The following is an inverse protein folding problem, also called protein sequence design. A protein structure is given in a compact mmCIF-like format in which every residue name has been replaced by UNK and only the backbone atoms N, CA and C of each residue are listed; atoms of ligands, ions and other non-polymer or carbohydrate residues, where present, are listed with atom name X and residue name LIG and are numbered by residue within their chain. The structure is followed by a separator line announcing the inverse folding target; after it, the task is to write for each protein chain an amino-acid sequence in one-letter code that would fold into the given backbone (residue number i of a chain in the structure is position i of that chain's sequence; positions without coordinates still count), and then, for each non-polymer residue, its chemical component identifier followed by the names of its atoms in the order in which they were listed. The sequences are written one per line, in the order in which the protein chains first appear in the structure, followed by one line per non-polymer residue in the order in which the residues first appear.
data_IF_420222803373
#
_entry.id   IF_420222803373
#
_cell.length_a   1.000
_cell.length_b   1.000
_cell.length_c   1.000
_cell.angle_alpha   90.00
_cell.angle_beta   90.00
_cell.angle_gamma   90.00
#
_symmetry.space_group_name_H-M   'P 1'
#
loop_
_entity.id
_entity.type
_entity.pdbx_description
1 polymer ?
#
# COMPACT_ATOMS: atom_id res chain seq x y z
N UNK A 1 17.84 91.93 -39.73
CA UNK A 1 17.62 90.72 -38.71
C UNK A 1 16.79 91.08 -37.74
N UNK A 2 15.32 90.69 -37.78
CA UNK A 2 14.63 91.08 -36.68
C UNK A 2 14.37 89.92 -35.68
N UNK A 3 14.69 89.83 -34.81
CA UNK A 3 15.11 89.15 -33.43
C UNK A 3 13.50 89.45 -33.07
N UNK A 4 12.19 87.86 -33.05
CA UNK A 4 11.30 87.92 -32.18
C UNK A 4 11.57 87.64 -30.71
N UNK A 5 11.58 88.50 -29.82
CA UNK A 5 11.41 87.80 -28.67
C UNK A 5 9.98 87.31 -28.06
N UNK A 6 9.38 86.25 -28.28
CA UNK A 6 8.19 85.45 -27.71
C UNK A 6 7.99 85.66 -26.13
N UNK A 7 7.44 86.64 -25.87
CA UNK A 7 7.03 86.67 -24.40
C UNK A 7 5.76 85.71 -24.22
N UNK A 8 6.30 85.09 -23.28
CA UNK A 8 5.85 83.59 -22.98
C UNK A 8 4.78 84.06 -21.78
N UNK A 9 3.56 84.70 -22.01
CA UNK A 9 2.70 85.16 -21.01
C UNK A 9 2.49 83.57 -19.97
N UNK A 10 2.64 83.08 -18.71
CA UNK A 10 2.49 82.38 -17.90
C UNK A 10 1.00 82.54 -17.41
N UNK A 11 0.34 81.58 -17.89
CA UNK A 11 -1.07 81.99 -17.55
C UNK A 11 -1.22 81.27 -15.64
N UNK A 12 -1.66 81.78 -15.23
CA UNK A 12 -1.87 81.55 -13.73
C UNK A 12 -3.23 80.91 -13.66
N UNK A 13 -3.20 79.58 -13.29
CA UNK A 13 -4.44 78.97 -13.30
C UNK A 13 -5.54 79.24 -12.45
N UNK A 14 -6.76 79.78 -12.29
CA UNK A 14 -8.27 80.06 -12.19
C UNK A 14 -8.29 78.93 -11.08
N UNK A 15 -8.74 79.61 -9.49
CA UNK A 15 -9.05 78.97 -8.45
C UNK A 15 -9.95 78.13 -8.81
N UNK A 16 -10.91 78.06 -9.69
CA UNK A 16 -12.06 77.05 -10.20
C UNK A 16 -11.17 76.08 -10.87
N UNK A 17 -10.06 76.11 -11.72
CA UNK A 17 -9.65 75.40 -12.16
C UNK A 17 -8.60 74.41 -11.10
N UNK A 18 -8.29 74.85 -10.43
CA UNK A 18 -7.51 74.09 -9.20
C UNK A 18 -8.86 73.38 -8.67
N UNK A 19 -9.30 73.54 -8.36
CA UNK A 19 -10.78 72.65 -6.94
C UNK A 19 -11.17 71.55 -7.73
N UNK A 20 -11.15 71.90 -8.79
CA UNK A 20 -11.91 70.98 -9.75
C UNK A 20 -10.76 69.90 -10.38
N UNK A 21 -10.03 69.97 -10.48
CA UNK A 21 -8.86 68.90 -10.72
C UNK A 21 -8.14 68.53 -9.65
N UNK A 22 -8.20 69.22 -8.33
CA UNK A 22 -7.76 68.63 -7.28
C UNK A 22 -9.46 67.61 -6.54
N UNK A 23 -10.75 67.75 -7.09
CA UNK A 23 -11.45 66.93 -7.20
C UNK A 23 -11.46 65.75 -8.00
N UNK A 24 -11.11 65.78 -8.98
CA UNK A 24 -11.08 64.73 -10.14
C UNK A 24 -9.83 63.94 -9.46
N UNK A 25 -8.59 64.38 -9.28
CA UNK A 25 -7.38 64.04 -8.67
C UNK A 25 -8.12 62.71 -7.32
N UNK A 26 -8.51 63.19 -6.54
CA UNK A 26 -9.44 62.78 -5.04
C UNK A 26 -10.45 61.77 -5.83
N UNK A 27 -10.99 61.53 -6.74
CA UNK A 27 -11.85 60.43 -7.36
C UNK A 27 -11.51 59.80 -7.99
N UNK A 28 -9.90 59.88 -8.32
CA UNK A 28 -8.98 58.89 -9.13
C UNK A 28 -8.04 57.92 -8.11
N UNK A 29 -7.77 58.76 -7.25
CA UNK A 29 -6.52 58.10 -6.01
C UNK A 29 -7.39 57.35 -5.24
N UNK A 30 -8.68 57.63 -4.90
CA UNK A 30 -9.27 56.63 -3.50
C UNK A 30 -9.24 55.43 -4.49
N UNK A 31 -10.22 54.79 -5.15
CA UNK A 31 -10.21 53.66 -5.98
C UNK A 31 -8.91 53.05 -6.21
N UNK A 32 -7.75 53.71 -7.10
CA UNK A 32 -6.64 53.48 -6.81
C UNK A 32 -5.76 52.76 -5.98
N UNK A 33 -6.01 53.51 -4.71
CA UNK A 33 -5.17 53.16 -3.67
C UNK A 33 -5.71 51.99 -3.22
N UNK A 34 -7.30 51.89 -3.18
CA UNK A 34 -8.04 50.63 -2.56
C UNK A 34 -7.20 49.30 -3.23
N UNK A 35 -7.31 49.46 -4.72
CA UNK A 35 -7.00 48.71 -5.66
C UNK A 35 -5.32 47.98 -5.44
N UNK A 36 -4.52 48.73 -5.22
CA UNK A 36 -3.13 48.39 -4.97
C UNK A 36 -2.82 47.95 -3.48
N UNK A 37 -3.51 48.16 -2.20
CA UNK A 37 -3.89 48.02 -1.02
C UNK A 37 -4.36 46.55 -1.34
N UNK A 38 -5.92 46.09 -2.06
CA UNK A 38 -6.34 44.88 -2.29
C UNK A 38 -5.35 43.35 -3.03
N UNK A 39 -4.43 44.12 -4.00
CA UNK A 39 -3.60 43.62 -4.74
C UNK A 39 -2.33 43.37 -3.98
N UNK A 40 -1.58 44.04 -3.16
CA UNK A 40 -0.24 43.88 -2.45
C UNK A 40 -0.82 43.01 -1.11
N UNK A 41 -2.21 42.68 -0.61
CA UNK A 41 -2.71 41.94 0.29
C UNK A 41 -3.01 40.40 -0.51
N UNK A 42 -3.11 40.68 -1.59
CA UNK A 42 -3.56 39.15 -2.61
C UNK A 42 -2.32 38.67 -2.65
N UNK A 43 -1.45 39.39 -2.85
CA UNK A 43 0.29 38.87 -3.45
C UNK A 43 0.30 38.52 -2.33
N UNK A 44 0.63 39.27 -0.79
CA UNK A 44 1.08 38.52 0.37
C UNK A 44 0.47 37.06 0.33
N UNK A 45 -0.85 36.96 1.01
CA UNK A 45 -1.66 35.85 0.94
C UNK A 45 -1.22 34.64 -0.02
N UNK A 46 -0.70 35.25 -0.82
CA UNK A 46 -0.13 34.09 -1.83
C UNK A 46 1.01 33.57 -2.14
N UNK A 47 2.06 34.27 -1.50
CA UNK A 47 3.17 34.48 -1.50
C UNK A 47 3.43 33.44 0.19
N UNK A 48 2.31 33.28 1.19
CA UNK A 48 2.03 32.25 2.03
C UNK A 48 1.75 31.15 2.17
N UNK A 49 0.83 31.79 0.76
CA UNK A 49 0.48 29.42 1.06
C UNK A 49 1.58 28.97 -0.27
N UNK A 50 2.37 29.75 -1.28
CA UNK A 50 3.20 28.91 -2.17
C UNK A 50 4.09 28.48 -1.38
N UNK A 51 4.51 29.01 -0.35
CA UNK A 51 5.51 29.09 0.61
C UNK A 51 5.11 27.64 1.59
N UNK A 52 3.95 27.53 2.14
CA UNK A 52 3.34 26.52 3.01
C UNK A 52 3.60 25.34 2.05
N UNK A 53 3.39 25.52 0.74
CA UNK A 53 3.30 24.43 -0.83
C UNK A 53 4.67 23.73 -1.05
N UNK A 54 5.60 24.63 -0.76
CA UNK A 54 7.27 24.23 -0.88
C UNK A 54 7.77 23.92 0.24
N UNK A 55 7.14 24.36 1.32
CA UNK A 55 7.84 22.97 2.50
C UNK A 55 7.03 22.11 2.71
N UNK A 56 5.76 21.94 2.65
CA UNK A 56 4.99 20.70 2.44
C UNK A 56 5.73 19.58 1.03
N UNK A 57 5.84 20.20 -0.41
CA UNK A 57 6.31 19.19 -1.12
C UNK A 57 7.62 19.12 -0.90
N UNK A 58 8.34 19.47 0.05
CA UNK A 58 9.79 19.07 0.35
C UNK A 58 9.98 18.05 1.49
N UNK A 59 8.88 18.54 2.51
CA UNK A 59 9.10 17.01 3.27
C UNK A 59 8.52 15.79 2.74
N UNK A 60 7.23 16.29 1.83
CA UNK A 60 6.75 14.75 0.99
C UNK A 60 8.09 13.89 0.58
N UNK A 61 8.67 14.92 -0.35
CA UNK A 61 10.13 14.07 -1.05
C UNK A 61 11.08 13.32 0.00
N UNK A 62 11.55 14.13 1.04
CA UNK A 62 12.31 13.63 2.10
C UNK A 62 11.82 13.17 2.82
N UNK A 63 10.68 12.78 3.34
CA UNK A 63 9.56 11.10 3.38
C UNK A 63 9.86 10.37 2.70
N UNK A 64 9.62 10.05 1.48
CA UNK A 64 9.84 9.17 0.88
C UNK A 64 11.41 8.93 0.30
N UNK A 65 12.56 9.60 0.05
CA UNK A 65 13.60 9.44 0.36
C UNK A 65 14.25 8.75 1.78
N UNK A 66 13.97 9.22 2.83
CA UNK A 66 14.16 8.30 3.80
C UNK A 66 14.64 6.78 3.77
N UNK A 67 15.29 6.81 5.01
CA UNK A 67 15.45 4.93 4.78
C UNK A 67 14.37 4.95 6.88
N UNK A 68 13.75 4.37 6.22
CA UNK A 68 12.68 4.18 7.74
C UNK A 68 12.99 2.59 8.52
N UNK A 69 13.71 1.50 7.42
CA UNK A 69 14.40 0.41 8.37
C UNK A 69 14.83 0.28 9.51
N UNK A 70 15.91 1.65 9.53
CA UNK A 70 17.02 1.79 10.82
C UNK A 70 16.30 2.94 11.52
N UNK A 71 14.94 2.88 11.35
CA UNK A 71 14.40 4.13 12.58
C UNK A 71 14.35 3.30 13.70
N UNK A 72 15.38 2.78 14.41
CA UNK A 72 14.87 2.50 15.69
C UNK A 72 14.69 3.66 16.91
N UNK A 73 14.10 3.06 17.81
CA UNK A 73 13.50 4.31 18.44
C UNK A 73 14.51 5.32 19.19
N UNK A 74 13.89 6.68 17.88
CA UNK A 74 14.44 7.54 17.92
C UNK A 74 14.32 9.05 17.36
N UNK A 75 14.93 10.30 17.34
CA UNK A 75 14.22 11.39 16.34
C UNK A 75 15.05 11.10 15.03
N UNK A 76 14.28 11.26 13.90
CA UNK A 76 14.89 11.47 12.69
C UNK A 76 14.56 13.14 12.33
N UNK A 77 15.35 14.22 12.18
CA UNK A 77 14.73 15.43 11.69
C UNK A 77 15.06 15.68 10.49
N UNK A 78 13.64 15.91 10.05
CA UNK A 78 14.29 16.52 8.35
C UNK A 78 14.07 18.24 8.54
N UNK A 79 14.04 18.61 7.00
CA UNK A 79 13.80 20.57 7.14
C UNK A 79 12.81 20.67 7.56
N UNK A 80 13.05 21.76 8.06
CA UNK A 80 11.87 23.15 8.96
C UNK A 80 11.63 22.65 10.47
N UNK A 81 13.03 21.99 10.67
CA UNK A 81 12.85 21.25 12.20
C UNK A 81 11.79 20.21 12.59
N UNK A 82 11.40 19.48 11.62
CA UNK A 82 10.52 18.55 11.49
C UNK A 82 11.17 17.05 12.34
N UNK A 83 10.79 17.07 13.41
CA UNK A 83 10.95 15.90 14.16
C UNK A 83 10.41 14.67 13.75
N UNK A 84 10.37 13.48 13.64
CA UNK A 84 9.25 12.26 13.55
C UNK A 84 9.74 11.43 14.90
N UNK A 85 9.03 10.85 15.40
CA UNK A 85 8.69 10.35 15.96
C UNK A 85 7.91 8.87 16.20
N UNK A 86 8.84 7.52 16.15
CA UNK A 86 8.11 6.48 16.05
C UNK A 86 6.95 6.23 17.64
N UNK A 87 5.64 6.11 17.27
CA UNK A 87 5.14 5.17 18.58
C UNK A 87 4.80 4.36 18.50
N UNK A 88 4.14 3.08 19.02
CA UNK A 88 3.58 1.85 19.12
C UNK A 88 2.83 2.05 19.80
N UNK A 89 1.34 1.75 19.60
CA UNK A 89 0.11 2.66 20.42
C UNK A 89 -0.04 0.72 20.61
N UNK A 90 -0.77 1.08 22.04
CA UNK A 90 -1.46 -0.79 22.47
C UNK A 90 -2.15 -1.64 21.82
N UNK A 91 -2.47 -1.09 20.10
CA UNK A 91 -2.99 -2.77 19.65
C UNK A 91 -2.24 -2.93 18.77
N UNK A 92 -0.69 -2.91 19.08
CA UNK A 92 0.56 -3.32 17.85
C UNK A 92 0.56 -2.53 16.61
N UNK A 93 -0.34 -1.33 16.41
CA UNK A 93 -0.11 -0.50 15.39
C UNK A 93 0.88 0.49 15.50
N UNK A 94 2.15 0.31 14.60
CA UNK A 94 3.24 1.16 14.05
C UNK A 94 2.58 2.54 13.87
N UNK A 95 3.01 3.82 14.23
CA UNK A 95 2.35 4.99 14.04
C UNK A 95 3.89 5.78 14.24
N UNK A 96 4.28 6.34 13.09
CA UNK A 96 5.17 7.79 12.77
C UNK A 96 4.71 8.77 12.99
N UNK A 97 4.74 10.15 14.00
CA UNK A 97 4.43 11.19 13.84
C UNK A 97 5.37 11.98 14.00
N UNK A 98 4.96 12.87 13.25
CA UNK A 98 6.06 13.78 13.10
C UNK A 98 5.46 15.65 13.31
N UNK A 99 6.06 16.38 13.80
CA UNK A 99 5.56 17.76 14.41
C UNK A 99 7.65 18.67 14.37
N UNK A 100 7.19 19.54 13.57
CA UNK A 100 8.34 20.68 14.07
C UNK A 100 8.94 21.25 15.65
N UNK A 101 9.62 20.83 16.11
CA UNK A 101 10.42 21.06 17.56
C UNK A 101 10.78 22.69 17.48
N UNK A 102 9.94 22.89 18.58
CA UNK A 102 10.17 23.64 19.69
C UNK A 102 9.38 25.14 18.25
N UNK A 103 8.30 25.81 19.24
CA UNK A 103 7.39 26.74 18.37
C UNK A 103 8.02 28.18 18.80
N UNK A 104 9.01 28.63 19.60
CA UNK A 104 9.81 29.24 19.95
C UNK A 104 10.51 30.12 19.13
N UNK A 105 11.73 29.09 18.57
CA UNK A 105 12.27 29.12 17.54
C UNK A 105 11.92 28.99 16.03
N UNK A 106 11.00 28.88 15.54
CA UNK A 106 10.52 28.25 14.32
C UNK A 106 10.48 29.92 13.53
N UNK A 107 11.31 30.56 12.85
CA UNK A 107 11.77 31.62 12.30
C UNK A 107 10.86 31.70 11.53
N UNK A 108 9.56 30.71 10.79
CA UNK A 108 8.81 30.62 9.09
C UNK A 108 7.20 30.75 9.87
N UNK A 109 6.68 30.90 11.18
CA UNK A 109 5.24 31.15 11.60
C UNK A 109 4.69 29.93 10.68
N UNK A 110 5.03 28.34 10.83
CA UNK A 110 4.35 27.54 9.59
C UNK A 110 4.37 26.61 10.91
N UNK A 111 3.17 25.64 11.35
CA UNK A 111 3.42 24.77 11.95
C UNK A 111 2.68 23.33 11.03
N UNK A 112 3.74 22.21 11.22
CA UNK A 112 3.76 21.28 10.60
C UNK A 112 3.41 19.70 10.89
N UNK A 113 2.06 18.89 10.72
CA UNK A 113 2.08 17.96 11.51
C UNK A 113 2.30 16.71 10.22
N UNK A 114 3.15 16.06 10.49
CA UNK A 114 3.06 14.26 9.45
C UNK A 114 2.49 13.02 10.81
N UNK A 115 1.63 12.13 9.87
CA UNK A 115 1.37 11.21 10.33
C UNK A 115 1.21 9.98 9.41
N UNK A 116 2.22 8.63 9.43
CA UNK A 116 2.40 7.90 8.84
C UNK A 116 2.36 6.49 9.77
N UNK A 117 0.92 5.83 9.16
CA UNK A 117 0.32 4.80 9.45
C UNK A 117 1.26 3.09 8.71
N UNK A 118 1.57 2.09 9.48
CA UNK A 118 2.04 0.98 8.39
C UNK A 118 0.46 0.42 8.21
N UNK A 119 0.87 0.24 6.85
CA UNK A 119 -0.69 -0.60 5.94
C UNK A 119 0.02 -2.02 5.96
N UNK A 120 -1.04 -3.02 6.29
CA UNK A 120 -0.77 -4.51 6.90
C UNK A 120 -1.13 -5.34 5.64
N UNK A 121 -2.38 -4.40 4.97
CA UNK A 121 -3.60 -5.01 4.21
C UNK A 121 -2.82 -5.79 2.59
N UNK A 122 -1.82 -4.92 2.50
CA UNK A 122 -0.65 -5.17 0.85
C UNK A 122 -0.52 -6.58 0.51
N UNK A 123 -1.45 -7.61 0.10
CA UNK A 123 -0.98 -8.48 -0.87
C UNK A 123 -0.91 -8.40 -2.20
N UNK A 124 0.57 -9.04 -2.79
CA UNK A 124 0.73 -8.70 -3.97
C UNK A 124 0.22 -10.53 -4.05
N UNK A 125 -0.27 -10.31 -5.66
CA UNK A 125 -0.83 -11.43 -6.02
C UNK A 125 0.02 -11.54 -7.38
N UNK A 126 0.45 -13.14 -6.81
CA UNK A 126 1.97 -13.68 -7.91
C UNK A 126 0.62 -14.30 -9.21
N UNK A 127 1.18 -13.39 -10.06
CA UNK A 127 1.11 -14.30 -11.29
C UNK A 127 -0.17 -15.17 -11.86
N UNK A 128 -0.99 -13.73 -13.07
CA UNK A 128 -2.12 -14.28 -13.54
C UNK A 128 -1.62 -15.27 -14.59
N UNK A 129 -1.69 -16.57 -14.13
CA UNK A 129 -2.04 -17.77 -15.47
C UNK A 129 -3.27 -18.27 -15.16
N UNK A 130 -4.46 -18.00 -15.88
CA UNK A 130 -5.69 -18.68 -15.94
C UNK A 130 -5.85 -20.30 -14.90
N UNK A 131 -5.74 -19.99 -13.86
CA UNK A 131 -5.75 -21.75 -12.95
C UNK A 131 -7.29 -22.00 -13.15
N UNK A 132 -8.03 -23.29 -13.31
CA UNK A 132 -9.08 -24.03 -13.02
C UNK A 132 -9.32 -24.27 -11.47
N UNK A 133 -8.05 -24.36 -10.49
CA UNK A 133 -8.54 -24.56 -9.45
C UNK A 133 -7.48 -23.76 -8.49
N UNK A 134 -7.35 -22.93 -7.74
CA UNK A 134 -6.42 -22.57 -7.10
C UNK A 134 -6.94 -22.99 -5.42
N UNK A 135 -6.08 -23.52 -4.55
CA UNK A 135 -6.35 -23.26 -3.27
C UNK A 135 -4.69 -22.83 -2.03
N UNK A 136 -5.32 -22.52 -1.25
CA UNK A 136 -3.99 -21.63 -0.22
C UNK A 136 -4.03 -23.14 0.89
N UNK A 137 -2.74 -23.50 1.43
CA UNK A 137 -2.98 -24.69 2.39
C UNK A 137 -2.09 -24.68 2.92
N UNK A 138 -2.54 -24.80 4.61
CA UNK A 138 -2.17 -24.35 5.84
C UNK A 138 -2.55 -25.49 7.23
N UNK A 139 -2.00 -25.37 7.68
CA UNK A 139 -2.26 -26.14 9.14
C UNK A 139 -2.76 -25.00 10.15
N UNK A 140 -3.84 -25.74 10.76
CA UNK A 140 -4.50 -24.95 12.24
C UNK A 140 -4.79 -26.13 12.87
N UNK A 141 -5.26 -25.62 14.22
CA UNK A 141 -5.37 -26.52 15.70
C UNK A 141 -6.54 -26.42 16.25
N UNK A 142 -7.41 -27.18 16.41
CA UNK A 142 -8.68 -26.95 17.05
C UNK A 142 -8.77 -28.67 17.67
N UNK A 143 -8.80 -27.92 19.34
CA UNK A 143 -9.14 -29.05 20.61
C UNK A 143 -7.63 -30.08 20.35
N UNK A 144 -6.60 -29.66 20.17
CA UNK A 144 -5.67 -30.50 20.21
C UNK A 144 -5.65 -31.30 18.94
N UNK A 145 -6.18 -31.58 17.98
CA UNK A 145 -6.10 -31.87 16.52
C UNK A 145 -5.58 -31.12 15.60
N UNK A 146 -4.57 -31.66 14.78
CA UNK A 146 -4.39 -30.50 13.73
C UNK A 146 -5.44 -30.81 12.39
N UNK A 147 -5.54 -30.00 11.80
CA UNK A 147 -5.94 -30.16 10.76
C UNK A 147 -5.14 -29.36 9.15
N UNK A 148 -5.18 -29.88 8.10
CA UNK A 148 -4.73 -29.30 6.66
C UNK A 148 -6.22 -28.75 6.29
N UNK A 149 -5.52 -27.48 6.01
CA UNK A 149 -7.22 -26.44 5.38
C UNK A 149 -6.29 -26.24 3.82
N UNK A 150 -7.52 -26.61 3.21
CA UNK A 150 -7.39 -25.80 2.11
C UNK A 150 -8.81 -24.81 1.54
N UNK A 151 -8.33 -23.60 1.18
CA UNK A 151 -9.12 -22.45 1.16
C UNK A 151 -8.84 -22.15 -0.53
N UNK A 152 -10.55 -22.49 -0.97
CA UNK A 152 -9.92 -21.68 -2.52
C UNK A 152 -9.78 -20.48 -2.75
N UNK A 153 -9.13 -20.08 -3.29
CA UNK A 153 -8.70 -18.30 -3.56
C UNK A 153 -9.80 -17.49 -4.50
N UNK A 154 -10.75 -18.27 -4.95
CA UNK A 154 -11.52 -17.75 -5.55
C UNK A 154 -13.09 -17.44 -5.22
N UNK A 155 -13.24 -18.68 -4.16
CA UNK A 155 -14.15 -18.66 -3.29
C UNK A 155 -13.95 -18.91 -1.85
N UNK A 156 -13.48 -18.28 -0.63
CA UNK A 156 -12.78 -18.49 0.44
C UNK A 156 -14.15 -18.93 1.47
N UNK A 157 -15.61 -19.32 0.78
CA UNK A 157 -16.61 -20.02 1.51
C UNK A 157 -16.61 -21.56 1.40
N UNK A 158 -15.47 -21.66 0.62
CA UNK A 158 -15.14 -23.37 0.05
C UNK A 158 -13.84 -23.64 0.75
N UNK A 159 -14.03 -23.84 2.27
CA UNK A 159 -12.94 -24.28 3.20
C UNK A 159 -13.15 -26.17 3.46
N UNK A 160 -12.07 -26.62 2.60
CA UNK A 160 -11.60 -27.87 3.06
C UNK A 160 -10.71 -28.36 4.38
N UNK A 161 -11.71 -29.38 5.46
CA UNK A 161 -10.54 -29.62 6.74
C UNK A 161 -10.39 -30.91 6.60
N UNK A 162 -9.02 -31.17 6.53
CA UNK A 162 -8.53 -32.84 6.39
C UNK A 162 -7.87 -32.92 7.76
N UNK A 163 -8.40 -33.62 8.70
CA UNK A 163 -7.73 -34.28 9.78
C UNK A 163 -6.71 -34.93 9.68
N UNK A 164 -6.34 -34.45 10.50
CA UNK A 164 -4.46 -35.00 10.51
C UNK A 164 -4.05 -36.52 11.68
N UNK A 165 -4.22 -37.44 10.88
CA UNK A 165 -4.65 -39.10 11.75
C UNK A 165 -3.21 -39.53 11.93
N UNK A 166 -2.48 -39.37 10.93
CA UNK A 166 -0.76 -40.07 11.00
C UNK A 166 0.26 -39.67 10.25
N UNK A 167 -0.51 -38.74 9.05
CA UNK A 167 0.50 -38.13 8.11
C UNK A 167 -0.38 -36.69 7.16
N UNK A 168 0.91 -36.12 6.96
CA UNK A 168 -0.04 -34.50 6.42
C UNK A 168 -0.50 -34.57 4.54
N UNK A 169 -0.52 -35.92 4.12
CA UNK A 169 -1.10 -36.95 2.97
C UNK A 169 -2.42 -36.77 2.44
N UNK A 170 -2.28 -35.95 1.18
CA UNK A 170 -3.72 -36.20 0.30
C UNK A 170 -3.31 -36.69 -1.09
N UNK A 171 -4.54 -37.33 -1.38
CA UNK A 171 -4.64 -37.11 -2.80
C UNK A 171 -5.46 -35.74 -3.81
N UNK A 172 -5.01 -35.77 -4.72
CA UNK A 172 -6.00 -35.12 -5.94
C UNK A 172 -5.91 -35.78 -6.91
N UNK A 173 -7.81 -35.90 -7.49
CA UNK A 173 -8.16 -36.74 -8.13
C UNK A 173 -8.31 -35.67 -9.56
N UNK A 174 -7.92 -35.38 -10.58
CA UNK A 174 -8.83 -34.90 -11.48
C UNK A 174 -9.26 -35.71 -12.61
N UNK A 175 -10.59 -35.20 -12.87
CA UNK A 175 -11.54 -35.72 -13.44
C UNK A 175 -12.68 -34.65 -14.85
N UNK A 176 -13.19 -35.19 -15.79
CA UNK A 176 -13.76 -34.85 -16.87
C UNK A 176 -14.47 -33.39 -16.51
N UNK A 177 -15.11 -33.54 -15.25
CA UNK A 177 -15.84 -32.24 -14.61
C UNK A 177 -15.21 -31.77 -13.16
N UNK A 178 -14.41 -32.27 -12.63
CA UNK A 178 -14.28 -31.33 -11.39
C UNK A 178 -12.46 -31.79 -10.71
N UNK A 179 -11.81 -31.03 -9.90
CA UNK A 179 -10.72 -31.57 -9.06
C UNK A 179 -10.85 -31.71 -7.80
N UNK A 180 -10.66 -32.75 -7.45
CA UNK A 180 -11.05 -33.54 -6.50
C UNK A 180 -9.81 -33.40 -5.28
N UNK A 181 -10.20 -33.21 -4.02
CA UNK A 181 -8.94 -33.22 -2.93
C UNK A 181 -9.39 -34.57 -1.78
N UNK A 182 -8.50 -35.25 -1.28
CA UNK A 182 -8.98 -36.55 -0.52
C UNK A 182 -8.18 -36.32 0.47
N UNK A 183 -8.31 -37.02 2.05
CA UNK A 183 -7.34 -37.75 2.79
C UNK A 183 -6.63 -38.97 2.39
N UNK A 184 -5.17 -39.27 2.49
CA UNK A 184 -4.83 -40.17 1.89
C UNK A 184 -5.02 -41.84 3.00
N UNK A 185 -4.94 -41.31 4.00
CA UNK A 185 -5.41 -42.40 5.10
C UNK A 185 -7.13 -42.63 5.71
N UNK A 186 -7.85 -43.28 5.25
CA UNK A 186 -9.10 -43.80 6.00
C UNK A 186 -9.68 -42.93 6.91
N UNK A 187 -11.14 -42.93 6.30
CA UNK A 187 -12.50 -44.05 6.38
C UNK A 187 -12.82 -43.81 5.59
N UNK A 188 -13.07 -45.67 5.26
CA UNK A 188 -14.01 -46.01 4.32
C UNK A 188 -15.41 -45.76 3.81
N UNK A 189 -15.96 -45.29 5.78
CA UNK A 189 -16.71 -44.89 5.99
C UNK A 189 -17.61 -43.36 5.97
N UNK A 190 -15.85 -42.07 5.98
CA UNK A 190 -16.29 -41.05 5.11
C UNK A 190 -15.16 -40.48 5.14
N UNK A 191 -14.85 -40.38 3.40
CA UNK A 191 -13.56 -39.61 3.05
C UNK A 191 -14.04 -38.36 2.76
N UNK A 192 -13.19 -37.85 3.76
CA UNK A 192 -13.20 -35.79 3.38
C UNK A 192 -12.83 -35.81 2.25
N UNK A 193 -13.77 -35.43 1.34
CA UNK A 193 -13.73 -35.26 -0.64
C UNK A 193 -14.76 -34.05 -0.73
N UNK A 194 -13.34 -33.26 -1.20
CA UNK A 194 -14.17 -31.90 -1.79
C UNK A 194 -13.95 -31.85 -3.65
N UNK A 195 -14.97 -31.35 -3.62
CA UNK A 195 -15.05 -31.58 -5.22
C UNK A 195 -15.26 -30.12 -5.40
N UNK A 196 -14.10 -29.58 -6.25
CA UNK A 196 -14.26 -28.29 -7.06
C UNK A 196 -14.90 -28.65 -8.49
N UNK A 197 -16.23 -28.01 -8.48
CA UNK A 197 -17.15 -28.48 -9.95
C UNK A 197 -16.55 -26.72 -10.96
N UNK A 198 -15.94 -27.16 -11.68
CA UNK A 198 -15.36 -26.33 -12.90
C UNK A 198 -17.02 -26.30 -13.34
N UNK A 199 -17.44 -24.86 -13.21
CA UNK A 199 -18.30 -24.38 -14.26
C UNK A 199 -18.14 -24.57 -15.46
N UNK A 200 -19.34 -24.98 -16.20
CA UNK A 200 -19.69 -25.03 -17.84
C UNK A 200 -18.87 -24.95 -18.41
N UNK A 201 -18.41 -26.53 -19.50
CA UNK A 201 -18.18 -27.19 -20.73
C UNK A 201 -15.85 -27.05 -20.62
N UNK A 202 -15.66 -26.46 -19.77
CA UNK A 202 -14.29 -26.54 -19.36
C UNK A 202 -13.47 -27.58 -18.63
N UNK A 203 -12.61 -28.32 -19.18
CA UNK A 203 -11.81 -29.46 -18.96
C UNK A 203 -11.08 -29.44 -18.15
N UNK A 204 -10.97 -29.42 -16.62
CA UNK A 204 -9.72 -28.97 -15.49
C UNK A 204 -8.12 -29.68 -15.93
N UNK A 205 -7.39 -28.98 -16.37
CA UNK A 205 -5.76 -28.93 -16.75
C UNK A 205 -5.15 -28.28 -15.89
N UNK A 206 -5.30 -27.34 -15.17
CA UNK A 206 -4.06 -26.48 -14.37
C UNK A 206 -4.93 -26.19 -12.81
N UNK A 207 -4.08 -27.13 -11.99
CA UNK A 207 -4.55 -26.92 -10.26
C UNK A 207 -2.88 -26.01 -9.39
N UNK A 208 -3.20 -25.02 -8.82
CA UNK A 208 -2.58 -24.63 -8.04
C UNK A 208 -3.21 -24.34 -6.61
N UNK A 209 -1.73 -24.97 -5.89
CA UNK A 209 -1.61 -25.09 -4.74
C UNK A 209 -0.39 -24.59 -4.03
N UNK A 210 -0.68 -23.31 -3.38
CA UNK A 210 0.13 -22.71 -2.43
C UNK A 210 0.05 -23.01 -0.74
N UNK A 211 1.29 -23.50 -0.70
CA UNK A 211 1.47 -24.01 0.64
C UNK A 211 2.16 -22.32 1.70
N UNK A 212 0.88 -22.31 2.36
CA UNK A 212 1.15 -20.52 2.94
C UNK A 212 1.61 -20.64 4.30
N UNK A 213 2.05 -19.55 5.05
CA UNK A 213 3.38 -19.17 6.50
C UNK A 213 2.18 -19.57 7.23
N UNK A 214 2.80 -19.63 8.10
CA UNK A 214 2.10 -19.97 9.69
C UNK A 214 2.63 -18.42 10.23
N UNK A 215 2.04 -18.12 11.84
CA UNK A 215 2.36 -17.46 12.36
C UNK A 215 3.38 -17.44 13.26
N UNK A 216 3.76 -18.61 13.42
CA UNK A 216 4.87 -19.08 14.13
C UNK A 216 6.57 -19.31 13.91
N UNK A 217 7.43 -18.85 14.26
CA UNK A 217 8.62 -19.09 14.06
C UNK A 217 8.90 -20.60 14.45
N UNK A 218 9.02 -21.16 13.22
CA UNK A 218 9.14 -22.79 12.78
C UNK A 218 11.02 -23.04 12.77
N UNK A 219 10.98 -23.91 13.61
CA UNK A 219 12.55 -24.62 13.35
C UNK A 219 12.88 -25.69 12.35
N UNK A 220 13.67 -26.22 11.37
CA UNK A 220 13.64 -27.02 10.45
C UNK A 220 13.05 -28.54 11.19
N UNK A 221 13.53 -28.85 12.12
CA UNK A 221 13.00 -29.65 12.94
C UNK A 221 11.12 -30.11 13.13
N UNK A 222 10.51 -28.73 13.31
CA UNK A 222 9.10 -28.57 13.37
C UNK A 222 8.34 -28.38 11.90
N UNK A 223 9.08 -28.54 10.69
CA UNK A 223 8.79 -28.42 9.34
C UNK A 223 8.34 -30.06 9.40
N UNK A 224 7.09 -30.05 8.76
CA UNK A 224 5.72 -31.58 8.82
C UNK A 224 6.31 -31.91 7.29
N UNK A 225 6.64 -32.99 6.48
CA UNK A 225 6.70 -33.27 5.40
C UNK A 225 5.59 -33.65 4.75
N UNK A 226 5.42 -33.76 3.26
CA UNK A 226 3.61 -33.85 2.71
C UNK A 226 3.85 -34.71 1.68
N UNK A 227 2.97 -36.21 1.70
CA UNK A 227 3.42 -36.67 0.42
C UNK A 227 1.88 -36.15 -0.51
N UNK A 228 2.11 -36.13 -1.89
CA UNK A 228 0.48 -35.40 -2.92
C UNK A 228 0.51 -36.69 -3.78
N UNK A 229 -0.27 -37.34 -3.76
CA UNK A 229 -1.16 -38.80 -4.76
C UNK A 229 -1.83 -37.81 -5.53
N UNK A 230 -1.11 -38.32 -6.92
CA UNK A 230 -1.97 -37.61 -8.02
C UNK A 230 -2.53 -38.39 -8.85
N UNK A 231 -3.79 -38.37 -8.98
CA UNK A 231 -4.48 -39.17 -9.78
C UNK A 231 -5.01 -38.35 -11.13
N UNK A 232 -5.30 -38.86 -12.18
CA UNK A 232 -5.00 -37.65 -13.42
C UNK A 232 -6.11 -39.14 -14.19
N UNK A 233 -7.66 -38.95 -14.18
CA UNK A 233 -8.40 -40.02 -14.76
C UNK A 233 -8.41 -39.24 -16.04
N UNK A 234 -8.40 -38.30 -16.93
CA UNK A 234 -8.14 -37.88 -18.02
C UNK A 234 -7.07 -38.78 -18.92
N UNK A 235 -7.24 -38.59 -20.27
CA UNK A 235 -6.39 -38.93 -21.33
C UNK A 235 -5.19 -37.64 -21.71
N UNK A 236 -6.02 -36.41 -21.50
CA UNK A 236 -4.98 -35.17 -21.33
C UNK A 236 -4.18 -34.66 -20.29
N UNK A 237 -3.18 -33.66 -20.14
CA UNK A 237 -2.15 -33.26 -19.48
C UNK A 237 -2.69 -33.06 -18.92
N UNK A 238 -2.28 -33.16 -17.27
CA UNK A 238 -2.57 -32.21 -15.90
C UNK A 238 -1.94 -31.92 -15.28
N UNK A 239 -1.52 -30.23 -15.47
CA UNK A 239 -0.70 -29.10 -15.11
C UNK A 239 -0.98 -28.99 -13.23
N UNK A 240 -0.20 -29.40 -12.28
CA UNK A 240 -0.07 -28.58 -10.76
C UNK A 240 1.27 -28.02 -11.01
N UNK A 241 0.99 -26.71 -10.27
CA UNK A 241 1.70 -25.53 -9.84
C UNK A 241 2.01 -25.68 -7.89
N UNK A 242 2.83 -26.27 -7.71
CA UNK A 242 3.01 -26.06 -5.79
C UNK A 242 3.72 -24.82 -6.01
N UNK A 243 3.66 -23.98 -5.26
CA UNK A 243 3.87 -22.80 -4.84
C UNK A 243 3.92 -23.14 -3.09
N UNK A 244 5.59 -22.78 -2.34
CA UNK A 244 5.59 -23.05 -1.41
C UNK A 244 6.59 -21.47 -0.78
N UNK A 245 6.16 -21.00 0.38
CA UNK A 245 6.94 -20.20 1.08
C UNK A 245 7.84 -20.62 2.22
N UNK A 246 8.87 -19.97 2.15
CA UNK A 246 9.86 -20.36 2.20
C UNK A 246 9.70 -20.98 4.25
N UNK A 247 9.55 -19.77 4.32
CA UNK A 247 8.58 -19.84 6.08
C UNK A 247 7.70 -20.93 6.13
N UNK A 248 7.11 -21.66 5.22
CA UNK A 248 5.55 -22.75 5.25
C UNK A 248 6.49 -23.76 6.40
N UNK A 249 5.37 -24.39 6.88
CA UNK A 249 5.58 -25.14 7.76
C UNK A 249 6.06 -26.53 7.03
N UNK A 250 5.90 -26.78 5.72
CA UNK A 250 6.02 -27.66 5.56
C UNK A 250 8.10 -28.15 4.38
N UNK A 251 8.59 -29.11 4.63
CA UNK A 251 9.66 -29.97 4.18
C UNK A 251 9.76 -29.39 2.53
N UNK A 252 10.69 -29.06 2.37
CA UNK A 252 11.28 -28.92 1.03
C UNK A 252 10.76 -30.52 0.24
N UNK A 253 10.46 -31.78 0.67
CA UNK A 253 10.38 -33.20 -0.07
C UNK A 253 8.80 -33.07 -0.09
N UNK A 254 8.04 -32.54 -0.99
CA UNK A 254 6.87 -32.91 -1.48
C UNK A 254 7.04 -34.32 -2.65
N UNK A 255 6.50 -35.09 -2.23
CA UNK A 255 6.46 -36.70 -2.65
C UNK A 255 5.17 -36.65 -3.70
N UNK A 256 5.48 -36.77 -5.10
CA UNK A 256 4.24 -36.40 -5.48
C UNK A 256 4.15 -38.67 -5.93
N UNK A 257 3.06 -39.48 -5.88
CA UNK A 257 2.75 -40.65 -6.26
C UNK A 257 1.66 -40.64 -7.47
N UNK A 258 2.14 -40.43 -8.64
CA UNK A 258 1.53 -40.84 -9.78
C UNK A 258 0.50 -42.07 -10.05
N UNK A 259 -0.99 -42.31 -10.07
CA UNK A 259 -1.48 -43.43 -10.48
C UNK A 259 -2.20 -42.53 -11.78
N UNK A 260 -1.74 -42.67 -13.00
CA UNK A 260 -2.47 -41.84 -13.80
C UNK A 260 -3.12 -42.54 -15.07
N UNK A 261 -4.10 -42.11 -16.16
CA UNK A 261 -4.28 -42.55 -17.47
C UNK A 261 -3.48 -41.54 -18.66
N UNK A 262 -3.48 -40.09 -18.12
CA UNK A 262 -2.56 -38.87 -18.84
C UNK A 262 -1.68 -38.37 -18.67
N UNK A 263 -0.73 -37.80 -18.37
CA UNK A 263 0.36 -37.08 -18.30
C UNK A 263 0.03 -36.39 -17.14
N UNK A 264 1.22 -36.15 -16.03
CA UNK A 264 1.32 -35.10 -14.99
C UNK A 264 2.27 -34.46 -15.16
N UNK A 265 2.18 -32.93 -15.54
CA UNK A 265 3.13 -32.02 -15.31
C UNK A 265 3.31 -31.56 -13.84
N UNK A 266 4.47 -31.22 -13.02
CA UNK A 266 4.17 -30.65 -11.80
C UNK A 266 5.32 -29.74 -11.84
N UNK A 267 4.92 -28.23 -11.84
CA UNK A 267 6.39 -27.55 -11.32
C UNK A 267 6.23 -27.37 -10.10
N UNK A 268 7.27 -26.89 -9.43
CA UNK A 268 7.23 -26.62 -7.71
C UNK A 268 8.02 -25.65 -7.66
N UNK A 269 7.63 -24.53 -7.27
CA UNK A 269 8.27 -22.97 -6.86
C UNK A 269 8.46 -22.50 -5.50
N UNK A 270 9.71 -22.73 -4.90
CA UNK A 270 10.22 -22.17 -3.69
C UNK A 270 10.01 -20.82 -3.80
N UNK A 271 9.06 -19.94 -2.61
CA UNK A 271 9.57 -18.31 -3.48
C UNK A 271 9.36 -18.02 -1.96
N UNK A 272 10.21 -17.32 -1.49
CA UNK A 272 10.13 -16.31 -0.51
C UNK A 272 9.56 -14.89 -0.87
N UNK A 273 8.12 -14.89 -0.56
CA UNK A 273 7.61 -13.28 -0.96
C UNK A 273 8.45 -13.03 0.55
N UNK A 274 9.45 -12.17 0.05
CA UNK A 274 9.77 -10.89 0.42
C UNK A 274 8.64 -10.35 1.15
N UNK A 275 8.45 -9.74 2.49
CA UNK A 275 7.30 -8.83 2.60
C UNK A 275 8.19 -7.79 1.91
N UNK A 276 6.93 -7.58 0.83
CA UNK A 276 7.26 -6.26 0.23
C UNK A 276 7.10 -4.77 1.37
N UNK A 277 7.87 -4.43 1.53
CA UNK A 277 8.23 -3.58 3.06
C UNK A 277 7.23 -2.91 3.46
N UNK A 278 7.23 -2.79 4.61
CA UNK A 278 6.15 -2.23 5.37
C UNK A 278 5.30 -0.96 4.79
N UNK A 279 4.86 -0.68 4.33
CA UNK A 279 3.90 0.09 3.40
C UNK A 279 3.36 1.27 4.69
N UNK A 280 4.23 2.57 4.25
CA UNK A 280 3.26 3.48 5.18
C UNK A 280 2.56 4.67 4.61
N UNK A 281 1.13 4.78 4.93
CA UNK A 281 0.25 5.16 4.30
C UNK A 281 0.70 6.69 5.32
N UNK A 282 1.01 8.24 4.46
CA UNK A 282 1.78 9.40 5.01
C UNK A 282 0.43 10.16 4.65
N UNK A 283 0.17 10.99 5.92
CA UNK A 283 -0.05 12.52 5.70
C UNK A 283 0.65 13.60 5.86
N UNK A 284 0.90 14.55 5.44
CA UNK A 284 1.64 16.17 5.41
C UNK A 284 0.59 17.05 5.33
N UNK A 285 0.88 17.74 6.76
CA UNK A 285 -0.30 19.37 6.80
C UNK A 285 0.78 20.47 6.95
N UNK A 286 0.62 21.13 6.74
CA UNK A 286 1.22 23.11 6.89
C UNK A 286 0.04 24.37 6.90
N UNK A 287 0.09 23.87 8.35
CA UNK A 287 -0.83 25.12 8.83
C UNK A 287 0.05 26.15 9.09
N UNK A 288 -1.14 27.61 9.23
CA UNK A 288 -0.45 28.59 9.93
C UNK A 288 -1.65 29.65 10.58
N UNK A 289 -1.54 30.09 11.48
CA UNK A 289 -2.76 30.38 12.31
C UNK A 289 -3.76 29.67 12.70
N UNK A 290 -3.61 28.28 12.98
CA UNK A 290 -4.67 27.29 12.54
C UNK A 290 -5.24 27.00 11.66
N UNK A 291 -5.26 27.67 10.57
CA UNK A 291 -5.57 27.06 9.35
C UNK A 291 -4.65 26.63 8.28
N UNK A 292 -4.88 25.15 7.62
CA UNK A 292 -4.51 24.50 6.62
C UNK A 292 -4.36 25.42 5.55
N UNK A 293 -2.55 25.34 4.99
CA UNK A 293 -2.56 25.70 3.43
C UNK A 293 -2.17 24.91 2.93
N UNK A 294 -1.68 23.70 3.46
CA UNK A 294 -1.43 22.71 2.27
C UNK A 294 -1.73 21.73 2.98
N UNK A 295 -2.13 20.77 2.25
CA UNK A 295 -2.42 19.29 2.72
C UNK A 295 -1.74 17.91 1.69
N UNK A 296 -1.01 16.72 1.52
CA UNK A 296 -0.64 15.87 0.82
C UNK A 296 -0.88 14.26 1.34
N UNK A 297 -1.05 13.24 1.15
CA UNK A 297 -1.48 12.17 1.12
C UNK A 297 -0.21 11.57 0.33
N UNK A 298 0.03 10.65 1.19
CA UNK A 298 1.28 9.65 0.16
C UNK A 298 1.09 8.10 0.41
N UNK A 299 1.80 7.32 -0.39
CA UNK A 299 2.02 6.20 0.42
C UNK A 299 4.10 6.02 0.16
N UNK A 300 4.54 5.30 0.84
CA UNK A 300 5.91 4.87 1.51
C UNK A 300 6.07 3.40 1.27
N UNK A 301 7.03 2.78 0.54
CA UNK A 301 7.13 1.21 0.63
C UNK A 301 8.81 1.79 0.75
N UNK A 302 9.26 0.82 1.78
CA UNK A 302 10.36 0.75 2.61
C UNK A 302 10.95 -0.76 2.12
N UNK A 303 10.56 -1.70 1.47
CA UNK A 303 11.93 -2.73 0.62
C UNK A 303 11.67 -1.94 -1.18
N UNK A 304 12.28 -0.85 -1.58
CA UNK A 304 12.95 -0.95 -3.01
C UNK A 304 14.20 -1.01 -3.27
#
# INVERSE_FOLDING_TARGET
MKIMIFNKKKKASTLLEVIISLALVALLVGPAMNMIVASVKNIQKTKVKEKAELIGKQIVEEIKALDLENLSIGNITLSNNVVLTKDITSENEEIIRGSNYNIETNNNGYDIDIIMKKNTNVKYDNINESMDAEFNVYIDSYNNVEFLFFENVRDSSNLIKIPILNNYDFKVINTSTEIQIQSAEGDSLNPSIVKTVLDGAVKPGFLKINFLETNEKITDEEKKQIKIEVDNKMGEDFNIFISKRVSSLFKEEIKIDKTSIGSILVTTDEFDPKPIGDMYDFTVRVNKDGKELFKLNGYKNINL
#
